data_IF_962325422958
#
_entry.id   IF_962325422958
#
_cell.length_a   1.000
_cell.length_b   1.000
_cell.length_c   1.000
_cell.angle_alpha   90.00
_cell.angle_beta   90.00
_cell.angle_gamma   90.00
#
_symmetry.space_group_name_H-M   'P 1'
#
loop_
_entity.id
_entity.type
_entity.pdbx_description
1 polymer ?
#
# COMPACT_ATOMS: atom_id res chain seq x y z
N UNK A 1 10.54 23.03 -3.08
CA UNK A 1 9.78 22.19 -2.71
C UNK A 1 10.09 21.30 -3.93
N UNK A 2 11.05 20.03 -3.92
CA UNK A 2 11.16 19.12 -4.97
C UNK A 2 9.93 18.70 -5.88
N UNK A 3 8.54 18.23 -4.91
CA UNK A 3 7.38 17.73 -5.23
C UNK A 3 5.86 17.90 -4.70
N UNK A 4 5.04 18.27 -5.61
CA UNK A 4 3.32 18.55 -4.97
C UNK A 4 3.24 17.33 -4.67
N UNK A 5 2.06 17.13 -3.57
CA UNK A 5 1.90 15.87 -3.01
C UNK A 5 0.20 16.28 -2.80
N UNK A 6 -0.30 15.12 -3.15
CA UNK A 6 -1.92 15.12 -3.81
C UNK A 6 -2.57 13.73 -2.83
N UNK A 7 -3.57 14.63 -2.10
CA UNK A 7 -4.43 13.20 -1.33
C UNK A 7 -5.30 12.87 -2.22
N UNK A 8 -5.52 11.39 -2.71
CA UNK A 8 -6.61 11.00 -3.56
C UNK A 8 -7.28 9.76 -2.18
N UNK A 9 -9.05 9.84 -2.82
CA UNK A 9 -9.73 8.68 -2.25
C UNK A 9 -10.62 8.03 -3.33
N UNK A 10 -10.36 7.15 -3.03
CA UNK A 10 -11.64 6.35 -4.08
C UNK A 10 -11.90 4.74 -3.91
N UNK A 11 -12.97 3.90 -4.08
CA UNK A 11 -13.47 2.76 -3.99
C UNK A 11 -12.18 2.09 -4.83
N UNK A 12 -12.39 2.62 -6.19
CA UNK A 12 -11.24 2.19 -7.50
C UNK A 12 -10.06 1.56 -6.16
N UNK A 13 -9.52 2.32 -6.45
CA UNK A 13 -8.01 1.47 -5.44
C UNK A 13 -8.30 0.28 -4.81
N UNK A 14 -9.04 0.59 -3.67
CA UNK A 14 -9.42 -0.91 -2.80
C UNK A 14 -10.25 -1.86 -3.34
N UNK A 15 -10.84 -2.06 -5.11
CA UNK A 15 -11.11 -2.85 -5.94
C UNK A 15 -9.83 -3.45 -6.50
N UNK A 16 -8.38 -2.30 -7.22
CA UNK A 16 -7.59 -3.05 -7.38
C UNK A 16 -6.87 -3.51 -6.37
N UNK A 17 -6.60 -3.20 -5.13
CA UNK A 17 -5.52 -3.87 -4.27
C UNK A 17 -5.96 -5.03 -3.34
N UNK A 18 -7.52 -5.22 -3.35
CA UNK A 18 -8.39 -6.07 -2.85
C UNK A 18 -8.10 -7.29 -4.00
N UNK A 19 -8.26 -6.74 -5.31
CA UNK A 19 -8.11 -7.72 -6.37
C UNK A 19 -6.88 -8.27 -6.74
N UNK A 20 -5.50 -7.19 -6.27
CA UNK A 20 -4.12 -7.69 -6.56
C UNK A 20 -3.61 -8.83 -5.16
N UNK A 21 -4.23 -8.77 -3.98
CA UNK A 21 -4.06 -9.45 -3.14
C UNK A 21 -4.33 -10.58 -3.12
N UNK A 22 -5.95 -11.40 -3.75
CA UNK A 22 -6.74 -11.54 -3.77
C UNK A 22 -6.17 -13.03 -5.04
N UNK A 23 -5.85 -12.01 -6.44
CA UNK A 23 -5.29 -13.32 -7.51
C UNK A 23 -3.73 -13.51 -6.90
N UNK A 24 -3.06 -12.60 -6.34
CA UNK A 24 -1.54 -13.00 -6.72
C UNK A 24 -1.40 -13.74 -4.86
N UNK A 25 -1.80 -13.25 -3.58
CA UNK A 25 -1.82 -13.83 -2.73
C UNK A 25 -0.04 -13.59 -1.99
N UNK A 26 0.52 -12.28 -2.35
CA UNK A 26 1.24 -12.02 -2.38
C UNK A 26 1.14 -11.34 -0.91
N UNK A 27 2.70 -10.91 0.30
CA UNK A 27 2.34 -10.49 1.49
C UNK A 27 1.39 -10.61 2.14
N UNK A 28 0.34 -11.97 1.95
CA UNK A 28 -0.99 -12.52 2.69
C UNK A 28 -0.34 -12.57 4.23
N UNK A 29 0.49 -13.25 4.25
CA UNK A 29 1.15 -13.70 5.40
C UNK A 29 1.58 -12.05 6.81
N UNK A 30 1.51 -11.49 5.82
CA UNK A 30 1.44 -10.07 7.13
C UNK A 30 0.96 -9.09 6.78
N UNK A 31 -0.49 -9.11 5.85
CA UNK A 31 -1.95 -8.38 5.98
C UNK A 31 -2.79 -8.77 7.40
N UNK A 32 -3.12 -7.76 7.49
CA UNK A 32 -4.26 -7.88 8.78
C UNK A 32 -5.41 -8.84 8.36
N UNK A 33 -5.93 -8.98 7.76
CA UNK A 33 -6.85 -9.68 6.51
C UNK A 33 -6.50 -10.77 6.98
N UNK A 34 -4.82 -11.35 6.78
CA UNK A 34 -4.82 -12.79 6.57
C UNK A 34 -5.01 -13.94 5.40
N UNK A 35 -4.59 -15.04 5.61
CA UNK A 35 -4.95 -16.58 4.66
C UNK A 35 -6.19 -16.25 4.86
N UNK A 36 -6.73 -16.52 6.33
CA UNK A 36 -8.32 -16.35 6.24
C UNK A 36 -8.95 -15.79 5.20
N UNK A 37 -9.21 -14.40 5.41
CA UNK A 37 -9.19 -13.89 4.13
C UNK A 37 -9.54 -14.36 2.82
N UNK A 38 -8.65 -15.09 2.16
CA UNK A 38 -8.65 -15.55 1.16
C UNK A 38 -9.38 -16.74 1.18
N UNK A 39 -9.57 -17.67 2.11
CA UNK A 39 -10.84 -18.91 2.43
C UNK A 39 -11.94 -18.29 2.04
N UNK A 40 -12.11 -17.49 3.16
CA UNK A 40 -13.45 -16.08 3.10
C UNK A 40 -14.22 -15.84 2.01
N UNK A 41 -13.29 -15.27 1.03
CA UNK A 41 -13.91 -15.17 0.10
C UNK A 41 -13.85 -16.08 -1.28
N UNK A 42 -12.75 -16.66 -1.36
CA UNK A 42 -12.96 -18.42 -2.14
C UNK A 42 -13.89 -19.36 -1.79
N UNK A 43 -14.90 -18.87 -0.45
CA UNK A 43 -16.35 -19.86 -0.01
C UNK A 43 -17.14 -18.81 -0.28
N UNK A 44 -17.50 -17.31 -0.61
CA UNK A 44 -18.40 -16.85 -1.26
C UNK A 44 -18.18 -16.82 -2.57
N UNK A 45 -17.20 -16.58 -3.44
CA UNK A 45 -17.26 -16.79 -4.89
C UNK A 45 -17.56 -18.92 -5.73
N UNK A 46 -18.60 -18.31 -6.70
CA UNK A 46 -18.60 -19.79 -7.38
C UNK A 46 -17.89 -20.51 -7.82
N UNK A 47 -17.83 -21.62 -8.06
CA UNK A 47 -17.04 -21.99 -8.87
C UNK A 47 -16.22 -21.62 -10.52
N UNK A 48 -17.46 -20.85 -10.96
CA UNK A 48 -17.26 -20.23 -12.25
C UNK A 48 -16.42 -18.88 -12.07
N UNK A 49 -16.69 -18.19 -11.39
CA UNK A 49 -16.37 -17.03 -10.71
C UNK A 49 -14.51 -17.06 -10.56
N UNK A 50 -14.45 -18.06 -9.77
CA UNK A 50 -12.99 -18.40 -9.33
C UNK A 50 -12.08 -19.11 -10.35
N UNK A 51 -12.76 -19.83 -11.77
CA UNK A 51 -12.35 -20.53 -12.51
C UNK A 51 -11.96 -19.29 -13.80
N UNK A 52 -12.80 -18.49 -13.74
CA UNK A 52 -12.18 -17.17 -14.59
C UNK A 52 -11.44 -15.88 -13.96
N UNK A 53 -11.06 -15.88 -12.71
CA UNK A 53 -10.26 -15.02 -12.17
C UNK A 53 -8.99 -15.30 -11.83
N UNK A 54 -8.53 -17.38 -11.98
CA UNK A 54 -7.54 -17.98 -11.63
C UNK A 54 -5.93 -17.51 -12.77
N UNK A 55 -6.69 -17.31 -13.90
CA UNK A 55 -5.30 -16.93 -14.45
C UNK A 55 -4.48 -15.48 -14.36
N UNK A 56 -5.00 -14.81 -13.94
CA UNK A 56 -4.92 -13.41 -13.33
C UNK A 56 -3.63 -13.56 -12.68
N UNK A 57 -3.54 -14.55 -11.70
CA UNK A 57 -2.42 -14.92 -10.70
C UNK A 57 -0.68 -15.38 -11.51
N UNK A 58 -0.93 -15.42 -12.47
CA UNK A 58 0.34 -15.94 -13.76
C UNK A 58 0.42 -14.64 -14.53
N UNK A 59 -0.62 -13.25 -14.41
CA UNK A 59 0.22 -12.40 -15.62
C UNK A 59 1.38 -11.75 -14.79
N UNK A 60 1.58 -10.59 -15.70
CA UNK A 60 2.43 -9.52 -15.03
C UNK A 60 2.62 -8.69 -13.58
N UNK A 61 3.22 -8.51 -13.07
CA UNK A 61 2.79 -7.93 -11.29
C UNK A 61 2.99 -6.22 -12.11
N UNK A 62 3.78 -5.78 -12.49
CA UNK A 62 3.78 -4.52 -13.56
C UNK A 62 2.82 -3.84 -14.27
N UNK A 63 1.38 -4.87 -14.79
CA UNK A 63 0.12 -4.69 -14.90
C UNK A 63 -0.73 -3.48 -13.76
N UNK A 64 -0.27 -4.21 -12.43
CA UNK A 64 -0.86 -2.69 -11.61
C UNK A 64 -0.35 -1.96 -11.37
N UNK A 65 0.76 -1.23 -11.79
CA UNK A 65 1.37 -0.27 -12.03
C UNK A 65 0.72 0.83 -12.89
N UNK A 66 0.09 0.11 -14.08
CA UNK A 66 -0.63 0.92 -15.40
C UNK A 66 -2.15 0.99 -14.94
N UNK A 67 -2.65 0.06 -14.04
CA UNK A 67 -3.96 0.27 -13.32
C UNK A 67 -3.97 1.18 -12.48
N UNK A 68 -2.95 1.26 -11.51
CA UNK A 68 -2.99 2.28 -10.69
C UNK A 68 -2.52 3.83 -11.11
N UNK A 69 -1.42 3.54 -12.16
CA UNK A 69 -2.09 5.24 -12.87
C UNK A 69 -3.01 5.48 -13.89
N UNK A 70 -3.77 4.48 -14.62
CA UNK A 70 -4.81 4.97 -14.76
C UNK A 70 -6.09 5.27 -13.84
N UNK A 71 -6.60 4.57 -12.73
CA UNK A 71 -6.83 4.75 -11.34
C UNK A 71 -6.78 6.51 -11.09
N UNK A 72 -5.26 6.73 -11.00
CA UNK A 72 -4.37 8.36 -10.54
C UNK A 72 -4.96 9.36 -11.33
N UNK A 73 -5.73 9.22 -12.70
CA UNK A 73 -5.77 10.01 -13.86
C UNK A 73 -7.01 9.74 -14.50
N UNK A 74 -7.69 9.22 -13.98
CA UNK A 74 -9.21 9.14 -14.22
C UNK A 74 -10.19 10.41 -14.05
N UNK A 75 -11.07 10.70 -15.05
CA UNK A 75 -11.78 11.70 -15.72
C UNK A 75 -13.29 11.67 -15.05
N UNK A 76 -13.60 10.57 -15.01
CA UNK A 76 -14.78 10.09 -14.55
C UNK A 76 -15.11 10.25 -12.78
N UNK A 77 -16.20 9.43 -12.17
CA UNK A 77 -16.75 9.35 -10.81
C UNK A 77 -15.92 8.57 -10.12
N UNK A 78 -15.66 8.25 -8.65
CA UNK A 78 -15.11 7.69 -8.11
C UNK A 78 -15.89 6.40 -7.78
N UNK A 79 -16.35 6.00 -8.60
CA UNK A 79 -17.27 4.82 -8.55
C UNK A 79 -16.42 3.53 -9.65
N UNK A 80 -16.45 2.11 -8.90
CA UNK A 80 -15.64 1.57 -9.67
C UNK A 80 -16.70 1.21 -11.33
N UNK A 81 -17.70 1.17 -10.91
CA UNK A 81 -18.75 1.19 -12.40
C UNK A 81 -18.09 1.64 -13.38
N UNK A 82 -17.74 2.87 -13.39
CA UNK A 82 -17.72 3.93 -14.24
C UNK A 82 -16.02 4.15 -14.71
N UNK A 83 -15.37 4.09 -13.64
CA UNK A 83 -14.14 4.04 -14.21
C UNK A 83 -13.83 2.51 -14.92
N UNK A 84 -14.50 1.08 -14.87
CA UNK A 84 -14.48 0.35 -15.69
C UNK A 84 -15.19 0.04 -17.03
N UNK A 85 -16.38 1.09 -17.23
CA UNK A 85 -16.97 1.62 -18.16
C UNK A 85 -15.56 2.68 -19.09
N UNK A 86 -15.48 3.60 -18.44
CA UNK A 86 -14.18 4.47 -19.08
C UNK A 86 -13.13 3.45 -20.07
N UNK A 87 -12.09 2.65 -18.78
CA UNK A 87 -11.38 1.77 -19.76
C UNK A 87 -12.24 1.18 -20.91
N UNK A 88 -12.88 0.31 -20.91
CA UNK A 88 -14.01 -0.46 -21.95
C UNK A 88 -13.60 0.85 -22.85
N UNK A 89 -14.28 1.33 -22.53
CA UNK A 89 -14.99 2.65 -23.69
C UNK A 89 -13.98 3.64 -24.53
N UNK A 90 -12.82 3.92 -24.17
CA UNK A 90 -11.32 4.05 -24.35
C UNK A 90 -10.38 3.53 -25.44
N UNK A 91 -10.42 3.99 -26.91
CA UNK A 91 -9.00 3.06 -27.35
C UNK A 91 -7.69 2.77 -26.85
N UNK A 92 -7.30 2.16 -27.13
CA UNK A 92 -6.11 1.28 -26.53
C UNK A 92 -4.89 2.70 -26.47
N UNK A 93 -4.82 3.35 -27.97
CA UNK A 93 -4.14 4.51 -28.48
C UNK A 93 -4.19 5.76 -26.94
N UNK A 94 -5.83 5.95 -26.68
CA UNK A 94 -6.32 6.94 -25.46
C UNK A 94 -5.61 6.60 -24.26
N UNK A 95 -6.13 5.58 -23.79
CA UNK A 95 -5.24 4.76 -22.81
C UNK A 95 -3.97 5.27 -22.80
N UNK A 96 -2.81 4.02 -23.47
CA UNK A 96 -1.63 4.56 -23.43
C UNK A 96 -1.12 5.80 -23.74
N UNK A 97 -1.65 6.72 -24.30
CA UNK A 97 -1.18 8.07 -24.63
C UNK A 97 -1.62 9.27 -23.25
N UNK A 98 -2.28 8.51 -22.00
CA UNK A 98 -2.42 8.85 -20.79
C UNK A 98 -1.35 8.40 -20.13
N UNK A 99 -0.64 7.37 -19.81
CA UNK A 99 0.23 7.35 -19.18
C UNK A 99 1.40 7.19 -19.51
N UNK A 100 1.67 7.09 -21.06
CA UNK A 100 2.90 6.99 -21.52
C UNK A 100 4.28 7.66 -21.22
N UNK A 101 3.68 8.70 -20.68
CA UNK A 101 4.98 9.51 -20.47
C UNK A 101 5.75 9.36 -18.80
N UNK A 102 4.30 8.71 -18.05
CA UNK A 102 5.10 8.22 -16.60
C UNK A 102 5.21 6.90 -16.64
N UNK A 103 5.17 5.98 -18.07
CA UNK A 103 5.79 4.27 -18.07
C UNK A 103 6.52 4.31 -19.37
N UNK A 104 7.38 4.83 -19.29
CA UNK A 104 8.12 4.71 -20.77
C UNK A 104 8.71 3.32 -21.50
N UNK A 105 8.41 2.27 -20.19
CA UNK A 105 8.42 0.90 -21.16
C UNK A 105 7.06 0.39 -21.81
N UNK A 106 6.19 1.12 -21.17
CA UNK A 106 4.65 0.26 -21.86
C UNK A 106 4.63 0.64 -23.37
N UNK A 107 3.84 -0.25 -23.60
CA UNK A 107 3.13 -0.12 -25.30
C UNK A 107 2.24 -0.50 -25.27
N UNK A 108 1.76 0.06 -26.71
CA UNK A 108 0.29 -0.07 -27.03
C UNK A 108 -0.32 -1.35 -27.05
N UNK A 109 0.37 -2.59 -27.17
CA UNK A 109 0.35 -3.95 -27.18
C UNK A 109 -0.20 -4.38 -25.95
N UNK A 110 0.64 -3.99 -24.76
CA UNK A 110 0.62 -4.33 -23.72
C UNK A 110 -0.55 -3.33 -23.20
N UNK A 111 -0.69 -2.07 -23.18
CA UNK A 111 -2.01 -1.39 -23.08
C UNK A 111 -3.08 -2.02 -23.31
N UNK A 112 -3.05 -2.85 -24.49
CA UNK A 112 -4.85 -3.21 -25.09
C UNK A 112 -5.18 -4.67 -23.97
N UNK A 113 -3.49 -5.26 -24.01
CA UNK A 113 -4.07 -6.55 -22.67
C UNK A 113 -4.40 -6.50 -21.94
N UNK A 114 -3.67 -5.50 -21.30
CA UNK A 114 -4.15 -4.89 -19.95
C UNK A 114 -5.79 -4.21 -19.90
N UNK A 115 -6.33 -3.62 -20.59
CA UNK A 115 -7.74 -3.33 -20.53
C UNK A 115 -8.42 -4.82 -20.80
N UNK A 116 -7.71 -5.39 -22.08
CA UNK A 116 -8.96 -6.27 -22.54
C UNK A 116 -9.17 -7.57 -21.29
N UNK A 117 -7.51 -7.85 -20.65
CA UNK A 117 -7.92 -8.62 -19.69
C UNK A 117 -8.15 -8.49 -18.16
N UNK A 118 -8.12 -7.29 -17.52
CA UNK A 118 -8.35 -7.26 -16.45
C UNK A 118 -9.78 -6.59 -16.52
N UNK A 119 -10.29 -5.40 -17.23
CA UNK A 119 -11.40 -5.09 -16.77
C UNK A 119 -12.79 -6.04 -17.25
N UNK A 120 -13.17 -6.95 -17.59
CA UNK A 120 -13.92 -8.51 -17.39
C UNK A 120 -13.98 -8.82 -15.78
N UNK A 121 -12.67 -8.89 -15.46
CA UNK A 121 -12.56 -9.49 -14.00
C UNK A 121 -12.30 -9.05 -13.53
N UNK A 122 -12.47 -7.51 -13.18
CA UNK A 122 -12.15 -6.29 -12.23
C UNK A 122 -13.85 -6.17 -12.27
N UNK A 123 -14.71 -6.00 -13.32
CA UNK A 123 -16.53 -6.53 -13.05
C UNK A 123 -16.67 -7.67 -12.41
N UNK A 124 -16.19 -8.82 -12.62
CA UNK A 124 -16.46 -9.85 -11.83
C UNK A 124 -16.50 -10.01 -10.45
N UNK A 125 -14.96 -8.98 -9.96
CA UNK A 125 -14.65 -9.09 -8.41
C UNK A 125 -15.73 -7.98 -7.97
N UNK A 126 -15.75 -6.76 -8.56
CA UNK A 126 -16.51 -5.62 -8.16
C UNK A 126 -18.03 -6.36 -7.93
N UNK A 127 -18.89 -6.85 -8.97
CA UNK A 127 -20.12 -7.17 -8.59
C UNK A 127 -20.34 -8.62 -7.10
N UNK A 128 -18.81 -9.52 -7.42
CA UNK A 128 -18.93 -10.87 -6.44
C UNK A 128 -18.45 -10.30 -5.07
N UNK A 129 -17.41 -9.23 -5.15
CA UNK A 129 -16.55 -8.77 -3.46
C UNK A 129 -16.72 -7.50 -3.40
N UNK A 130 -16.66 -6.17 -4.11
CA UNK A 130 -16.18 -4.50 -3.95
C UNK A 130 -17.92 -4.40 -3.09
N UNK A 131 -18.79 -4.67 -4.37
CA UNK A 131 -20.27 -4.47 -4.06
C UNK A 131 -20.82 -5.21 -2.61
N UNK A 132 -19.98 -6.09 -1.63
CA UNK A 132 -20.67 -6.58 -0.48
C UNK A 132 -19.74 -6.39 0.54
N UNK A 133 -18.41 -5.13 0.69
CA UNK A 133 -17.75 -4.14 1.51
C UNK A 133 -18.80 -3.96 2.25
N UNK A 134 -18.10 -3.51 3.43
CA UNK A 134 -19.03 -2.60 4.70
C UNK A 134 -19.03 -1.12 3.96
N UNK A 135 -19.76 -0.58 4.16
CA UNK A 135 -20.07 0.68 3.80
C UNK A 135 -19.21 1.90 4.86
N UNK A 136 -19.06 0.88 5.90
CA UNK A 136 -17.67 1.79 6.66
C UNK A 136 -16.36 1.67 6.44
N UNK A 137 -15.77 0.98 5.30
CA UNK A 137 -15.23 1.25 4.28
C UNK A 137 -14.37 2.01 4.20
N UNK A 138 -15.33 3.11 3.00
CA UNK A 138 -15.36 3.71 2.38
C UNK A 138 -15.85 5.20 3.21
N UNK A 139 -16.29 5.19 4.30
CA UNK A 139 -16.49 6.04 5.20
C UNK A 139 -15.21 6.67 6.19
N UNK A 140 -14.00 5.15 6.76
CA UNK A 140 -13.03 5.76 7.54
C UNK A 140 -12.04 6.12 6.27
N UNK A 141 -11.86 5.57 4.55
CA UNK A 141 -11.21 5.94 4.09
C UNK A 141 -11.52 7.17 3.87
N UNK A 142 -12.35 7.73 3.21
CA UNK A 142 -13.04 9.45 2.75
C UNK A 142 -12.68 10.52 4.33
N UNK A 143 -13.15 9.73 5.72
CA UNK A 143 -12.46 10.40 7.16
C UNK A 143 -11.24 10.77 6.74
N UNK A 144 -10.48 9.57 6.48
CA UNK A 144 -8.42 9.49 6.91
C UNK A 144 -8.38 10.83 5.96
N UNK A 145 -9.13 10.45 4.74
CA UNK A 145 -8.14 11.33 3.43
C UNK A 145 -8.36 12.78 3.46
N UNK A 146 -9.88 13.05 3.96
CA UNK A 146 -10.06 14.36 4.49
C UNK A 146 -9.01 14.95 5.84
N UNK A 147 -8.84 14.25 6.37
CA UNK A 147 -7.83 14.92 7.91
C UNK A 147 -6.58 14.64 7.25
N UNK A 148 -6.20 14.23 6.36
CA UNK A 148 -4.92 14.53 5.74
C UNK A 148 -4.68 15.47 4.87
N UNK A 149 -5.96 16.24 3.72
CA UNK A 149 -5.72 17.03 3.28
C UNK A 149 -6.05 18.12 3.72
N UNK A 150 -6.69 18.53 5.01
CA UNK A 150 -6.33 19.40 6.16
C UNK A 150 -4.62 19.64 6.99
N UNK A 151 -4.52 18.29 7.01
CA UNK A 151 -3.08 18.76 7.56
C UNK A 151 -2.16 18.91 6.31
N UNK A 152 -1.96 18.56 5.45
CA UNK A 152 -1.01 19.03 4.06
C UNK A 152 -1.06 20.90 4.21
N UNK A 153 -2.32 21.31 4.45
CA UNK A 153 -1.90 22.96 4.43
C UNK A 153 -0.89 23.44 5.59
N UNK A 154 -1.17 22.55 6.78
CA UNK A 154 -0.54 23.17 8.22
C UNK A 154 0.64 21.90 8.11
N UNK A 155 1.12 21.40 7.34
CA UNK A 155 2.46 20.90 7.26
C UNK A 155 2.91 20.79 6.51
N UNK A 156 4.63 20.25 5.94
CA UNK A 156 5.58 20.34 4.61
C UNK A 156 4.91 19.20 4.29
N UNK A 157 5.01 19.07 2.85
CA UNK A 157 4.47 17.67 1.81
C UNK A 157 5.52 16.32 2.45
N UNK A 158 6.54 16.75 2.98
CA UNK A 158 7.67 15.41 3.67
C UNK A 158 7.02 14.74 4.91
N UNK A 159 6.69 16.02 5.52
CA UNK A 159 6.03 15.63 7.08
C UNK A 159 5.18 14.47 7.03
N UNK A 160 4.02 15.34 5.83
CA UNK A 160 2.57 14.37 5.62
C UNK A 160 2.96 13.33 5.30
N UNK A 161 3.81 13.37 4.42
CA UNK A 161 4.24 11.64 4.20
C UNK A 161 4.85 10.78 5.22
N UNK A 162 5.25 11.37 5.71
CA UNK A 162 5.99 10.17 6.89
C UNK A 162 4.76 10.06 7.99
N UNK A 163 4.11 11.32 8.10
CA UNK A 163 3.14 10.84 9.05
C UNK A 163 1.65 9.50 8.40
N UNK A 164 1.38 10.18 7.23
CA UNK A 164 0.06 9.00 6.88
C UNK A 164 0.59 8.19 6.68
N UNK A 165 2.04 7.85 6.03
CA UNK A 165 2.85 6.13 6.27
C UNK A 165 3.22 5.66 7.66
N UNK A 166 3.20 6.25 8.73
CA UNK A 166 4.28 5.53 9.50
C UNK A 166 5.03 5.04 9.63
N UNK A 167 5.99 6.15 8.84
CA UNK A 167 7.56 6.06 8.52
C UNK A 167 8.36 6.16 7.01
N UNK A 168 7.28 6.51 6.26
CA UNK A 168 8.02 6.43 5.24
C UNK A 168 8.15 7.83 4.68
N UNK A 169 10.15 7.96 4.29
CA UNK A 169 10.83 8.95 3.98
C UNK A 169 10.88 9.22 2.03
N UNK A 170 10.23 10.12 1.53
CA UNK A 170 10.90 10.39 0.10
C UNK A 170 12.36 11.64 -0.01
N UNK A 171 13.16 10.90 -0.02
CA UNK A 171 14.51 11.58 0.28
C UNK A 171 14.65 12.49 -1.02
N UNK A 172 15.78 13.76 -0.98
CA UNK A 172 15.26 14.47 -2.13
C UNK A 172 15.74 13.57 -3.65
N UNK A 173 14.85 13.58 -4.64
CA UNK A 173 14.51 12.49 -5.73
C UNK A 173 14.17 13.75 -7.03
N UNK A 174 15.61 14.16 -7.49
CA UNK A 174 15.41 14.43 -8.55
C UNK A 174 15.19 14.21 -9.79
N UNK A 175 13.93 15.01 -10.29
CA UNK A 175 12.79 14.72 -11.33
C UNK A 175 11.56 13.68 -10.57
N UNK A 176 11.26 14.25 -9.68
CA UNK A 176 9.98 13.69 -9.03
C UNK A 176 9.31 15.07 -8.90
N UNK A 177 8.23 14.88 -9.73
CA UNK A 177 7.38 16.04 -9.22
C UNK A 177 5.72 16.10 -8.77
N UNK A 178 5.31 14.73 -8.48
CA UNK A 178 4.11 14.79 -8.06
C UNK A 178 4.35 13.56 -6.90
N UNK A 179 4.12 13.35 -5.82
CA UNK A 179 3.30 12.26 -4.96
C UNK A 179 1.83 12.14 -4.45
N UNK A 180 1.41 11.01 -5.47
CA UNK A 180 -0.02 10.61 -4.66
C UNK A 180 -0.04 9.92 -3.79
N UNK A 181 -0.51 10.49 -2.57
CA UNK A 181 -1.06 9.71 -1.34
C UNK A 181 -2.13 9.33 -1.00
N UNK A 182 -2.81 7.67 -1.65
CA UNK A 182 -4.28 7.47 -1.29
C UNK A 182 -4.55 6.31 0.10
N UNK A 183 -5.36 6.41 1.06
CA UNK A 183 -5.87 5.22 2.24
C UNK A 183 -6.02 4.11 1.38
N UNK A 184 -6.00 2.91 1.96
CA UNK A 184 -6.36 1.94 1.99
C UNK A 184 -6.75 0.79 3.18
N UNK A 185 -7.59 0.30 3.05
CA UNK A 185 -7.94 -1.33 3.93
C UNK A 185 -7.11 -2.59 3.92
N UNK A 186 -7.17 -3.21 2.84
CA UNK A 186 -7.13 -4.67 2.14
C UNK A 186 -5.15 -4.64 2.54
N UNK A 187 -4.94 -3.74 2.57
CA UNK A 187 -3.12 -3.61 2.13
C UNK A 187 -2.41 -3.15 3.95
N UNK A 188 -3.56 -3.15 5.10
CA UNK A 188 -3.16 -3.14 6.03
C UNK A 188 -2.73 -4.42 6.65
N UNK A 189 -1.32 -3.78 7.24
CA UNK A 189 -1.01 -2.81 7.72
C UNK A 189 0.50 -2.43 7.18
N UNK A 190 0.57 -2.77 5.71
CA UNK A 190 1.85 -2.34 4.60
C UNK A 190 1.47 -1.54 4.18
N UNK A 191 2.64 -0.88 3.69
CA UNK A 191 2.72 0.58 2.81
C UNK A 191 2.97 -0.10 1.58
N UNK A 192 2.51 0.56 0.42
CA UNK A 192 2.94 0.08 -1.25
C UNK A 192 2.91 1.37 -1.89
N UNK A 193 4.31 1.50 -2.42
CA UNK A 193 4.81 2.50 -3.19
C UNK A 193 4.64 1.71 -4.76
N UNK A 194 4.50 2.62 -6.17
CA UNK A 194 4.85 2.49 -7.30
C UNK A 194 5.72 3.69 -7.81
N UNK A 195 7.03 2.94 -8.56
CA UNK A 195 7.57 4.93 -9.21
C UNK A 195 7.55 5.01 -10.51
N UNK A 196 6.98 6.23 -11.25
CA UNK A 196 6.92 6.22 -12.26
C UNK A 196 7.77 7.73 -12.71
N UNK A 197 7.74 7.88 -13.85
CA UNK A 197 8.69 9.18 -14.55
C UNK A 197 7.50 10.20 -13.88
N UNK A 198 8.45 11.08 -13.21
CA UNK A 198 8.01 12.19 -12.89
C UNK A 198 6.94 11.99 -11.81
N UNK A 199 6.51 11.06 -11.08
CA UNK A 199 5.38 11.01 -10.42
C UNK A 199 5.64 9.22 -9.21
N UNK A 200 5.20 9.58 -8.46
CA UNK A 200 5.08 8.49 -7.15
C UNK A 200 3.62 8.33 -7.28
N UNK A 201 2.99 7.26 -6.80
CA UNK A 201 2.04 6.29 -5.94
C UNK A 201 2.03 6.06 -4.77
N UNK A 202 1.66 6.56 -3.60
CA UNK A 202 1.99 5.20 -2.17
C UNK A 202 0.45 5.42 -1.59
N UNK A 203 0.24 3.87 -1.04
CA UNK A 203 -1.44 3.43 -0.48
C UNK A 203 -0.89 3.38 1.32
N UNK A 204 -1.35 3.96 2.23
CA UNK A 204 -1.27 3.76 3.19
C UNK A 204 -2.11 3.26 3.81
N UNK A 205 -2.02 2.13 5.15
CA UNK A 205 -3.03 1.85 5.98
C UNK A 205 -3.58 2.30 6.99
N UNK A 206 -5.13 2.49 7.02
CA UNK A 206 -5.97 3.07 7.40
C UNK A 206 -6.42 2.52 8.75
N UNK A 207 -6.05 1.69 9.11
CA UNK A 207 -6.60 0.80 10.49
C UNK A 207 -8.31 0.87 11.25
N UNK A 208 -8.67 -0.14 11.72
CA UNK A 208 -10.51 -0.08 12.37
C UNK A 208 -10.18 1.04 13.20
N UNK A 209 -11.81 1.49 13.29
CA UNK A 209 -11.67 1.84 14.71
C UNK A 209 -12.19 1.18 15.53
N UNK A 210 -11.23 1.15 16.67
CA UNK A 210 -11.59 -0.15 18.17
C UNK A 210 -12.99 0.17 18.48
N UNK A 211 -13.20 -1.07 18.47
CA UNK A 211 -14.86 -1.38 19.29
C UNK A 211 -15.10 -2.14 20.09
N UNK A 212 -14.06 -2.41 20.95
CA UNK A 212 -14.16 -2.20 22.15
C UNK A 212 -12.81 -2.31 23.22
N UNK A 213 -12.88 -0.96 24.38
CA UNK A 213 -12.03 -0.55 24.37
C UNK A 213 -11.42 -1.64 25.61
N UNK A 214 -12.27 -2.38 25.80
CA UNK A 214 -11.23 -3.78 26.90
C UNK A 214 -10.26 -4.44 25.75
N UNK A 215 -10.21 -4.49 24.80
CA UNK A 215 -9.62 -5.30 24.07
C UNK A 215 -8.48 -4.79 23.52
N UNK A 216 -6.74 -5.29 23.68
CA UNK A 216 -5.75 -4.39 22.81
C UNK A 216 -5.71 -3.67 21.75
N UNK A 217 -5.13 -2.77 21.23
CA UNK A 217 -5.50 -2.08 20.03
C UNK A 217 -4.54 -3.01 19.33
N UNK A 218 -5.11 -2.71 17.68
CA UNK A 218 -3.94 -3.48 16.81
C UNK A 218 -2.80 -2.81 17.02
N UNK A 219 -2.44 -1.96 16.82
CA UNK A 219 -1.27 -1.04 16.89
C UNK A 219 -0.22 -2.24 17.91
N UNK A 220 -1.04 -2.17 19.32
CA UNK A 220 -0.05 -2.41 20.22
C UNK A 220 0.37 -3.85 20.26
N UNK A 221 -1.02 -4.72 19.51
CA UNK A 221 -0.31 -6.55 19.17
C UNK A 221 0.97 -6.30 18.49
N UNK A 222 0.50 -5.45 16.89
CA UNK A 222 1.75 -5.12 15.94
C UNK A 222 3.32 -5.28 17.09
N UNK A 223 3.23 -4.15 17.70
CA UNK A 223 4.31 -3.71 18.56
C UNK A 223 5.03 -4.82 19.26
N UNK A 224 4.11 -5.09 19.93
CA UNK A 224 4.78 -6.45 21.49
C UNK A 224 4.85 -7.82 20.64
N UNK A 225 4.32 -8.38 19.16
CA UNK A 225 4.26 -9.44 18.36
C UNK A 225 5.89 -8.64 17.71
N UNK A 226 6.16 -7.65 17.30
CA UNK A 226 7.67 -7.14 16.40
C UNK A 226 8.74 -7.38 17.15
N UNK A 227 8.43 -6.81 19.04
CA UNK A 227 9.64 -6.61 19.91
C UNK A 227 9.84 -8.47 20.78
N UNK A 228 8.69 -9.18 21.07
CA UNK A 228 9.08 -10.40 21.72
C UNK A 228 10.27 -11.01 21.00
N UNK A 229 10.69 -10.57 19.94
CA UNK A 229 11.84 -11.75 19.35
C UNK A 229 13.02 -10.99 19.55
N UNK A 230 13.88 -11.58 19.93
CA UNK A 230 15.18 -10.90 20.50
C UNK A 230 16.29 -10.41 19.05
N UNK A 231 16.16 -11.30 18.09
CA UNK A 231 16.82 -10.31 16.82
C UNK A 231 16.29 -9.37 15.84
N UNK A 232 14.83 -9.55 16.26
CA UNK A 232 14.62 -8.05 15.84
C UNK A 232 14.82 -6.94 17.10
N UNK A 233 15.02 -6.98 18.48
CA UNK A 233 15.72 -6.25 19.34
C UNK A 233 17.00 -5.97 18.76
N UNK A 234 17.84 -6.78 18.18
CA UNK A 234 19.34 -6.29 17.90
C UNK A 234 18.91 -5.55 16.65
N UNK A 235 18.31 -5.89 15.84
CA UNK A 235 18.52 -5.06 14.47
C UNK A 235 18.25 -3.51 14.55
N UNK A 236 16.92 -3.64 15.84
CA UNK A 236 16.30 -2.38 15.93
C UNK A 236 17.86 -1.24 16.69
N UNK A 237 18.55 -2.36 17.40
CA UNK A 237 19.76 -1.55 18.44
C UNK A 237 21.23 -0.89 16.64
N UNK A 238 21.01 -2.05 15.73
CA UNK A 238 22.15 -1.82 14.85
C UNK A 238 21.05 -0.69 13.83
N UNK A 239 20.46 -0.80 13.89
CA UNK A 239 20.00 0.48 12.64
C UNK A 239 19.39 1.74 13.55
N UNK A 240 19.99 1.73 14.51
CA UNK A 240 19.63 3.11 15.27
C UNK A 240 20.71 4.19 15.27
N UNK A 241 21.56 3.84 14.53
CA UNK A 241 22.61 5.01 14.50
C UNK A 241 22.53 5.85 12.99
N UNK A 242 22.58 4.85 12.08
CA UNK A 242 22.63 5.64 10.56
C UNK A 242 21.88 4.33 10.09
N UNK A 243 20.87 4.83 9.22
CA UNK A 243 20.09 4.24 7.77
C UNK A 243 21.01 3.32 7.02
N UNK A 244 20.50 1.97 7.21
CA UNK A 244 21.03 0.94 6.27
C UNK A 244 20.12 0.06 5.26
N UNK A 245 20.82 -0.23 4.35
CA UNK A 245 19.73 -1.23 3.23
C UNK A 245 19.82 -2.32 3.73
N UNK A 246 18.88 -2.94 3.33
CA UNK A 246 19.24 -4.90 3.15
C UNK A 246 20.63 -5.13 2.91
N UNK A 247 21.05 -5.23 1.86
CA UNK A 247 22.15 -5.68 1.48
C UNK A 247 23.39 -4.97 2.64
N UNK A 248 23.53 -4.01 2.88
CA UNK A 248 24.19 -3.49 4.28
C UNK A 248 24.20 -4.23 5.30
N UNK A 249 23.11 -4.92 5.34
CA UNK A 249 22.23 -5.51 6.85
C UNK A 249 22.94 -7.22 6.88
N UNK A 250 22.60 -7.59 5.51
CA UNK A 250 23.06 -9.23 5.22
C UNK A 250 24.62 -8.86 5.15
N UNK A 251 25.17 -7.98 4.55
CA UNK A 251 26.86 -8.53 4.64
C UNK A 251 26.92 -8.29 5.93
N UNK A 252 26.48 -7.32 6.75
CA UNK A 252 27.59 -6.54 8.27
C UNK A 252 26.92 -7.43 9.24
N UNK A 253 25.78 -8.31 8.98
CA UNK A 253 25.35 -9.42 10.28
C UNK A 253 25.74 -10.53 9.89
N UNK A 254 25.84 -10.83 8.27
CA UNK A 254 26.62 -12.16 8.01
C UNK A 254 25.35 -13.35 8.13
N UNK A 255 23.59 -12.30 7.77
CA UNK A 255 22.61 -13.50 7.97
C UNK A 255 22.06 -13.09 6.00
N UNK A 256 20.96 -14.12 6.29
CA UNK A 256 20.35 -14.40 4.90
C UNK A 256 19.68 -13.75 4.50
N UNK A 257 19.68 -13.31 3.13
CA UNK A 257 18.50 -12.18 2.98
C UNK A 257 17.31 -12.09 3.01
N UNK A 258 16.58 -13.18 3.03
CA UNK A 258 15.04 -13.46 3.17
C UNK A 258 15.18 -13.29 4.83
N UNK A 259 16.31 -14.38 5.84
CA UNK A 259 15.99 -13.73 6.69
C UNK A 259 15.93 -12.30 7.84
N UNK A 260 16.85 -11.68 7.17
CA UNK A 260 16.38 -10.35 7.34
C UNK A 260 15.80 -9.12 6.45
N UNK A 261 15.25 -9.86 5.78
CA UNK A 261 13.82 -8.77 5.21
C UNK A 261 12.65 -9.39 6.19
N UNK A 262 11.88 -10.54 6.63
CA UNK A 262 11.27 -10.66 7.36
C UNK A 262 11.51 -10.39 8.28
N UNK A 263 12.74 -9.43 9.41
CA UNK A 263 12.61 -9.27 10.48
C UNK A 263 12.58 -7.98 10.25
N UNK A 264 12.77 -7.18 9.27
CA UNK A 264 13.20 -5.93 8.40
C UNK A 264 11.08 -5.46 8.08
N UNK A 265 10.55 -6.41 7.69
CA UNK A 265 8.99 -6.26 7.35
C UNK A 265 8.33 -6.32 8.73
N UNK A 266 8.58 -7.46 9.92
CA UNK A 266 8.10 -7.38 11.10
C UNK A 266 7.93 -6.12 11.86
N UNK A 267 9.16 -5.21 11.88
CA UNK A 267 9.40 -4.38 12.29
C UNK A 267 8.71 -2.85 11.52
N UNK A 268 8.81 -3.09 10.32
CA UNK A 268 8.02 -2.25 9.32
C UNK A 268 6.83 -1.85 10.03
N UNK A 269 5.70 -3.78 10.23
CA UNK A 269 4.85 -3.20 10.02
C UNK A 269 3.98 -2.99 11.21
N UNK A 270 4.89 -2.92 12.16
CA UNK A 270 4.75 -2.32 13.33
C UNK A 270 4.82 -0.72 13.85
N UNK A 271 5.50 -0.12 12.52
CA UNK A 271 5.76 1.39 12.65
C UNK A 271 7.10 1.79 13.41
N UNK A 272 8.10 0.47 13.73
CA UNK A 272 8.92 1.18 14.19
C UNK A 272 10.30 1.83 13.71
N UNK A 273 10.03 1.32 12.33
CA UNK A 273 11.48 1.72 11.22
C UNK A 273 11.16 2.76 10.59
N UNK A 274 11.40 3.67 9.96
CA UNK A 274 11.51 4.47 9.14
C UNK A 274 11.83 3.92 7.72
N UNK A 275 11.68 4.23 6.20
CA UNK A 275 12.04 3.37 4.85
C UNK A 275 12.27 4.91 4.29
N UNK A 276 13.37 4.72 4.15
CA UNK A 276 14.21 5.90 3.01
C UNK A 276 14.22 5.71 1.60
N UNK A 277 13.03 6.13 0.93
CA UNK A 277 13.38 5.92 -0.75
C UNK A 277 14.04 6.78 -0.94
N UNK A 278 15.08 6.20 -1.49
CA UNK A 278 16.55 7.07 -2.64
C UNK A 278 16.84 6.60 -3.70
N UNK A 279 16.41 7.98 -4.37
CA UNK A 279 16.51 8.17 -6.17
C UNK A 279 15.02 7.24 -6.65
N UNK A 280 15.27 6.92 -7.84
CA UNK A 280 14.12 6.76 -8.80
C UNK A 280 14.70 4.99 -8.55
N UNK A 281 15.79 4.42 -8.48
CA UNK A 281 15.88 3.06 -8.54
C UNK A 281 15.48 2.33 -7.42
N UNK A 282 14.54 2.48 -7.20
CA UNK A 282 13.76 1.90 -5.48
C UNK A 282 14.81 1.03 -4.77
N UNK A 283 15.92 1.68 -4.33
CA UNK A 283 16.31 1.78 -3.20
C UNK A 283 16.59 2.21 -1.78
N UNK A 284 16.18 0.86 -1.15
CA UNK A 284 15.74 1.27 0.26
C UNK A 284 16.71 1.22 1.41
N UNK A 285 16.69 2.16 2.61
CA UNK A 285 17.72 2.03 3.54
C UNK A 285 16.19 2.17 4.73
N UNK A 286 16.98 2.06 5.61
CA UNK A 286 16.13 1.81 7.11
C UNK A 286 16.59 2.50 8.04
N UNK A 287 16.01 2.80 9.13
CA UNK A 287 16.29 3.58 10.42
C UNK A 287 15.36 3.15 10.90
N UNK A 288 15.60 3.79 12.72
CA UNK A 288 14.55 3.46 13.61
C UNK A 288 13.78 4.67 13.63
N UNK A 289 12.69 4.78 13.66
CA UNK A 289 11.36 5.32 14.20
C UNK A 289 11.28 5.97 15.47
N UNK A 290 11.79 7.23 15.78
CA UNK A 290 11.39 7.47 17.38
C UNK A 290 10.11 7.49 17.69
N UNK A 291 9.03 8.17 16.82
CA UNK A 291 7.83 8.34 17.14
C UNK A 291 7.29 6.76 17.62
N UNK A 292 7.44 5.81 16.40
CA UNK A 292 7.02 4.33 16.89
C UNK A 292 7.68 4.23 18.38
N UNK A 293 8.69 4.82 18.72
CA UNK A 293 9.25 3.98 20.10
C UNK A 293 8.24 4.54 21.27
N UNK A 294 8.39 6.23 20.89
CA UNK A 294 7.31 6.62 21.85
C UNK A 294 5.41 6.21 22.29
N UNK A 295 4.95 5.62 20.80
CA UNK A 295 3.96 5.86 20.58
C UNK A 295 3.68 4.17 21.19
N UNK A 296 4.41 3.36 21.51
CA UNK A 296 4.84 2.21 22.31
C UNK A 296 4.20 2.32 24.04
N UNK A 297 4.81 3.40 24.31
CA UNK A 297 4.51 3.46 25.71
C UNK A 297 3.33 3.96 25.90
N UNK A 298 2.62 4.77 24.49
CA UNK A 298 1.10 5.84 24.92
C UNK A 298 0.47 4.83 24.70
N UNK A 299 0.25 4.31 24.00
CA UNK A 299 -0.52 2.86 23.44
C UNK A 299 -0.88 1.78 24.81
N UNK A 300 0.30 1.47 25.10
CA UNK A 300 0.65 0.65 26.23
C UNK A 300 -0.16 1.36 27.66
N UNK A 301 0.13 2.59 28.18
CA UNK A 301 -0.84 3.50 28.94
C UNK A 301 -1.67 3.99 28.67
N UNK A 302 -2.31 3.88 27.80
CA UNK A 302 -3.96 4.22 27.59
C UNK A 302 -4.69 3.08 27.49
N UNK A 303 -4.29 1.55 27.00
CA UNK A 303 -4.79 0.51 27.44
C UNK A 303 -4.80 -0.28 28.90
N UNK A 304 -4.22 0.34 29.57
CA UNK A 304 -3.93 -0.35 30.89
C UNK A 304 -4.54 0.75 31.71
N UNK A 305 -4.90 1.99 31.97
CA UNK A 305 -5.47 3.36 32.02
C UNK A 305 -4.56 3.98 33.16
N UNK A 306 -2.80 4.29 32.98
CA UNK A 306 -2.41 4.82 33.76
C UNK A 306 -1.92 6.49 33.22
#
# INVERSE_FOLDING_TARGET
>A
MAYHVKIDVSPIYEMLNSFLVYVTKKWIQHLDVGPEWIIEVEGKLSSNVRAALAPAATWPFDDFDVLFAWAAYRDTSNENIDFLDMLAGLTAEELFARVSVLLPHLTIEESTRIRDSYVPLLRLWDQHYCQNMSEDYRTWLEEDAEEKRILLDKMGPELLIEYATAGVLVEPMPGLDEVILFPTVHNRPINMYCFYEGMMIMQYPVDAPEEDEDQPPTCLLRFTHALADPERLRLLRYVSGEPKSLAEMCEELGKDEDMVKDQVMALRIAGLLRTHLLGSNRKEKYSIRPDGVSELNMFLESYIRI
#
